data_IF_173875243271
#
_entry.id   IF_173875243271
#
_cell.length_a   1.000
_cell.length_b   1.000
_cell.length_c   1.000
_cell.angle_alpha   90.00
_cell.angle_beta   90.00
_cell.angle_gamma   90.00
#
_symmetry.space_group_name_H-M   'P 1'
#
loop_
_entity.id
_entity.type
_entity.pdbx_description
1 polymer ?
#
# COMPACT_ATOMS: atom_id res chain seq x y z
N UNK A 1 -9.58 28.06 -10.48
CA UNK A 1 -9.52 26.98 -9.82
C UNK A 1 -9.92 25.47 -10.21
N UNK A 2 -8.94 25.00 -11.10
CA UNK A 2 -9.14 23.43 -11.49
C UNK A 2 -9.38 22.41 -10.62
N UNK A 3 -10.31 22.12 -10.19
CA UNK A 3 -10.92 20.87 -9.80
C UNK A 3 -10.01 19.82 -10.27
N UNK A 4 -9.18 19.15 -9.40
CA UNK A 4 -8.73 18.10 -9.55
C UNK A 4 -9.94 16.91 -9.64
N UNK A 5 -10.45 16.80 -10.88
CA UNK A 5 -11.45 15.27 -10.85
C UNK A 5 -10.53 14.21 -10.10
N UNK A 6 -11.02 13.17 -8.73
CA UNK A 6 -10.07 12.35 -8.36
C UNK A 6 -10.70 11.26 -9.65
N UNK A 7 -9.11 10.59 -10.41
CA UNK A 7 -9.74 10.10 -11.69
C UNK A 7 -10.15 8.52 -11.08
N UNK A 8 -11.16 7.83 -11.77
CA UNK A 8 -12.29 6.67 -11.16
C UNK A 8 -11.07 5.88 -11.37
N UNK A 9 -10.03 4.88 -10.80
CA UNK A 9 -10.00 3.84 -10.57
C UNK A 9 -9.17 3.31 -12.29
N UNK A 10 -8.02 4.12 -12.51
CA UNK A 10 -7.21 3.28 -13.58
C UNK A 10 -6.88 1.76 -12.67
N UNK A 11 -7.25 0.95 -13.16
CA UNK A 11 -6.80 -0.83 -12.75
C UNK A 11 -5.54 -0.59 -11.98
N UNK A 12 -5.60 0.02 -10.52
CA UNK A 12 -4.48 -0.45 -9.75
C UNK A 12 -3.83 -1.18 -9.55
N UNK A 13 -2.83 -1.58 -10.20
CA UNK A 13 -1.23 -2.23 -9.66
C UNK A 13 -2.28 -3.17 -8.60
N UNK A 14 -1.92 -4.30 -8.23
CA UNK A 14 -2.72 -4.67 -6.78
C UNK A 14 -1.61 -4.34 -5.64
N UNK A 15 -0.27 -4.16 -6.32
CA UNK A 15 0.86 -4.12 -5.02
C UNK A 15 0.71 -2.62 -4.95
N UNK A 16 0.52 -1.38 -5.68
CA UNK A 16 0.21 -0.04 -5.34
C UNK A 16 -0.54 0.17 -4.30
N UNK A 17 -2.25 -0.51 -4.79
CA UNK A 17 -3.01 -0.34 -4.19
C UNK A 17 -3.12 -1.14 -2.61
N UNK A 18 -1.92 -2.14 -2.23
CA UNK A 18 -1.15 -2.47 -1.33
C UNK A 18 -0.79 -1.96 -0.31
N UNK A 19 -0.23 -1.15 -1.21
CA UNK A 19 1.02 0.10 -0.63
C UNK A 19 0.01 1.01 -0.07
N UNK A 20 -0.82 1.91 -0.79
CA UNK A 20 -1.69 2.94 -0.48
C UNK A 20 -2.10 2.28 0.63
N UNK A 21 -3.32 1.61 1.01
CA UNK A 21 -3.67 0.72 2.36
C UNK A 21 -3.27 0.71 3.49
N UNK A 22 -1.61 0.41 3.40
CA UNK A 22 -0.82 0.17 4.30
C UNK A 22 -0.32 1.98 5.15
N UNK A 23 -0.25 2.45 3.99
CA UNK A 23 0.27 4.42 4.18
C UNK A 23 -1.01 4.67 4.79
N UNK A 24 -2.17 4.39 4.81
CA UNK A 24 -3.64 4.32 5.75
C UNK A 24 -4.12 3.86 6.80
N UNK A 25 -2.97 3.02 7.05
CA UNK A 25 -3.11 2.06 8.13
C UNK A 25 -4.35 0.96 7.98
N UNK A 26 -4.86 0.44 6.77
CA UNK A 26 -5.73 -0.62 6.99
C UNK A 26 -4.94 -1.56 7.01
N UNK A 27 -5.63 -3.04 7.89
CA UNK A 27 -5.53 -3.85 8.27
C UNK A 27 -5.41 -4.76 6.72
N UNK A 28 -4.59 -6.03 6.79
CA UNK A 28 -4.39 -6.84 5.84
C UNK A 28 -5.46 -7.96 5.38
N UNK A 29 -6.53 -7.82 6.34
CA UNK A 29 -7.94 -8.35 5.93
C UNK A 29 -8.63 -8.06 5.68
N UNK A 30 -8.15 -6.52 4.90
CA UNK A 30 -9.55 -5.89 4.33
C UNK A 30 -8.64 -5.96 2.49
N UNK A 31 -7.30 -6.81 2.21
CA UNK A 31 -7.56 -7.14 0.96
C UNK A 31 -8.83 -7.55 -0.04
N UNK A 32 -9.00 -6.82 -0.96
CA UNK A 32 -10.08 -6.83 -1.76
C UNK A 32 -10.15 -8.31 -2.25
N UNK A 33 -9.11 -8.96 -2.68
CA UNK A 33 -8.65 -10.09 -3.43
C UNK A 33 -8.75 -11.33 -2.54
N UNK A 34 -8.93 -12.51 -3.57
CA UNK A 34 -9.34 -13.89 -2.29
C UNK A 34 -7.78 -14.35 -2.46
N UNK A 35 -7.56 -14.76 -1.20
CA UNK A 35 -5.81 -15.46 -0.75
C UNK A 35 -5.63 -16.34 -1.36
N UNK A 36 -6.26 -16.67 -2.72
CA UNK A 36 -5.54 -17.94 -3.66
C UNK A 36 -4.80 -17.21 -4.70
N UNK A 37 -5.47 -15.93 -5.17
CA UNK A 37 -5.52 -15.16 -5.88
C UNK A 37 -3.57 -14.58 -6.22
N UNK A 38 -3.15 -14.51 -7.04
CA UNK A 38 -1.70 -13.76 -7.55
C UNK A 38 -1.91 -12.47 -6.70
N UNK A 39 -3.07 -11.82 -7.33
CA UNK A 39 -3.51 -10.25 -6.74
C UNK A 39 -3.10 -9.91 -5.56
N UNK A 40 -3.92 -10.74 -4.15
CA UNK A 40 -3.77 -11.01 -3.01
C UNK A 40 -2.09 -10.95 -2.55
N UNK A 41 -1.31 -11.65 -3.25
CA UNK A 41 0.52 -11.86 -2.91
C UNK A 41 0.79 -10.61 -3.16
N UNK A 42 0.62 -9.86 -4.35
CA UNK A 42 0.80 -8.86 -4.69
C UNK A 42 0.49 -7.64 -4.30
N UNK A 43 -0.90 -7.65 -3.28
CA UNK A 43 -1.47 -6.61 -2.55
C UNK A 43 -0.76 -6.58 -1.43
N UNK A 44 -0.47 -7.62 -0.80
CA UNK A 44 0.02 -7.95 0.60
C UNK A 44 1.91 -7.59 0.24
N UNK A 45 2.27 -7.96 -0.59
CA UNK A 45 3.72 -7.46 -0.86
C UNK A 45 4.15 -5.80 -0.58
N UNK A 46 2.95 -5.03 -1.34
CA UNK A 46 2.98 -3.98 -1.31
C UNK A 46 2.96 -3.35 -0.04
N UNK A 47 1.50 -3.83 0.90
CA UNK A 47 1.23 -3.59 2.16
C UNK A 47 2.33 -3.93 3.21
N UNK A 48 2.95 -4.84 3.15
CA UNK A 48 4.32 -5.18 4.20
C UNK A 48 5.67 -3.87 3.54
N UNK A 49 5.56 -3.85 2.28
CA UNK A 49 6.81 -2.63 2.07
C UNK A 49 6.51 -1.55 2.41
N UNK A 50 5.97 -1.45 3.28
CA UNK A 50 5.23 0.51 3.60
C UNK A 50 5.84 0.35 5.23
N UNK A 51 5.32 -1.28 5.98
CA UNK A 51 5.53 -1.06 7.40
C UNK A 51 7.55 -1.42 7.59
N UNK A 52 7.93 -1.84 6.95
CA UNK A 52 9.23 -1.83 6.54
C UNK A 52 9.82 -0.47 6.17
N UNK A 53 9.19 0.64 5.10
CA UNK A 53 9.75 2.15 5.39
C UNK A 53 9.18 2.91 6.31
N UNK A 54 8.40 2.49 7.17
CA UNK A 54 8.26 3.45 8.32
C UNK A 54 8.91 2.90 9.52
N UNK A 55 10.13 2.09 9.35
CA UNK A 55 11.13 1.91 10.30
C UNK A 55 12.64 1.96 10.36
N UNK A 56 12.91 2.80 8.67
CA UNK A 56 14.13 3.27 8.16
C UNK A 56 14.48 4.29 8.49
N UNK A 57 13.70 5.21 8.82
CA UNK A 57 14.18 6.50 9.46
C UNK A 57 14.10 6.34 11.17
N UNK A 58 15.66 5.79 11.74
CA UNK A 58 15.88 5.61 12.68
C UNK A 58 16.99 7.47 13.28
N UNK A 59 16.21 8.04 13.54
CA UNK A 59 17.65 9.28 13.61
C UNK A 59 18.44 9.26 14.24
N UNK A 60 18.62 8.14 14.83
CA UNK A 60 19.86 7.84 16.30
C UNK A 60 21.00 7.66 15.69
N UNK A 61 21.29 7.26 14.64
CA UNK A 61 22.79 6.89 13.64
C UNK A 61 23.09 8.69 13.23
N UNK A 62 23.00 9.25 13.56
CA UNK A 62 23.66 10.71 14.25
C UNK A 62 24.37 11.13 15.39
N UNK A 63 25.57 9.94 15.53
CA UNK A 63 26.13 10.23 16.72
C UNK A 63 27.35 10.34 16.24
#
# INVERSE_FOLDING_TARGET
>A
MTQQIPTPATAEDPTAQGKAAAVRGEPLIENPFKEDTPEFAQWSAGWWSVRENDGDEDPLDQA
#
